data_IF_416847047894
#
_entry.id   IF_416847047894
#
_cell.length_a   1.000
_cell.length_b   1.000
_cell.length_c   1.000
_cell.angle_alpha   90.00
_cell.angle_beta   90.00
_cell.angle_gamma   90.00
#
_symmetry.space_group_name_H-M   'P 1'
#
loop_
_entity.id
_entity.type
_entity.pdbx_description
1 polymer ?
#
# COMPACT_ATOMS: atom_id res chain seq x y z
N UNK A 1 -18.65 13.05 -5.08
CA UNK A 1 -17.96 12.73 -6.56
C UNK A 1 -16.87 12.22 -5.85
N UNK A 2 -16.78 10.71 -7.11
CA UNK A 2 -15.60 10.21 -6.41
C UNK A 2 -14.80 10.22 -7.86
N UNK A 3 -13.52 10.65 -7.58
CA UNK A 3 -12.46 10.65 -8.48
C UNK A 3 -11.73 9.39 -9.22
N UNK A 4 -12.88 8.59 -9.95
CA UNK A 4 -12.97 7.31 -10.80
C UNK A 4 -11.56 7.48 -11.88
N UNK A 5 -11.53 8.10 -11.98
CA UNK A 5 -10.53 9.01 -13.49
C UNK A 5 -9.19 9.28 -13.27
N UNK A 6 -8.72 9.05 -11.86
CA UNK A 6 -7.78 9.33 -11.15
C UNK A 6 -7.20 7.95 -10.36
N UNK A 7 -8.16 6.83 -10.01
CA UNK A 7 -7.74 5.89 -9.47
C UNK A 7 -6.59 5.15 -9.81
N UNK A 8 -6.64 5.23 -10.99
CA UNK A 8 -4.92 4.57 -11.13
C UNK A 8 -4.05 5.15 -12.10
N UNK A 9 -2.98 4.67 -12.20
CA UNK A 9 -2.31 5.65 -12.86
C UNK A 9 -2.31 5.44 -14.35
N UNK A 10 -1.60 6.62 -14.85
CA UNK A 10 -1.39 6.46 -16.56
C UNK A 10 -0.19 5.34 -16.60
N UNK A 11 -0.90 4.46 -17.28
CA UNK A 11 0.15 3.36 -18.30
C UNK A 11 1.48 3.74 -18.76
N UNK A 12 1.14 4.60 -19.56
CA UNK A 12 2.16 5.50 -20.17
C UNK A 12 3.86 6.46 -19.54
N UNK A 13 2.73 6.63 -18.13
CA UNK A 13 4.19 7.10 -17.30
C UNK A 13 4.55 5.93 -16.20
N UNK A 14 6.08 6.21 -15.76
CA UNK A 14 6.83 7.92 -16.36
C UNK A 14 7.34 7.43 -17.80
N UNK A 15 7.19 8.25 -18.58
CA UNK A 15 8.47 8.34 -19.91
C UNK A 15 9.63 7.51 -19.48
N UNK A 16 10.28 7.97 -18.36
CA UNK A 16 11.75 7.67 -18.16
C UNK A 16 11.52 6.69 -17.00
N UNK A 17 12.23 6.42 -17.04
CA UNK A 17 13.16 4.86 -15.29
C UNK A 17 13.88 5.30 -15.22
N UNK A 18 13.76 5.82 -14.23
CA UNK A 18 15.14 6.32 -13.50
C UNK A 18 15.11 6.20 -11.93
N UNK A 19 14.26 5.52 -11.27
CA UNK A 19 14.01 4.98 -9.68
C UNK A 19 14.53 3.49 -9.31
N UNK A 20 13.91 2.85 -10.42
CA UNK A 20 13.74 1.43 -10.47
C UNK A 20 14.52 0.87 -12.05
N UNK A 21 15.49 -0.30 -11.47
CA UNK A 21 16.41 -0.96 -12.60
C UNK A 21 16.20 -0.80 -13.91
N UNK A 22 14.69 -1.34 -14.09
CA UNK A 22 14.16 -1.19 -15.26
C UNK A 22 12.16 -1.34 -14.99
N UNK A 23 11.71 -0.75 -16.47
CA UNK A 23 10.09 -0.26 -16.44
C UNK A 23 9.93 -1.43 -15.64
N UNK A 24 9.93 -3.13 -16.17
CA UNK A 24 9.63 -4.34 -16.07
C UNK A 24 9.92 -4.18 -14.56
N UNK A 25 10.62 -4.20 -13.75
CA UNK A 25 11.32 -4.36 -12.50
C UNK A 25 10.14 -3.20 -11.63
N UNK A 26 9.76 -2.50 -12.04
CA UNK A 26 8.43 -1.66 -11.53
C UNK A 26 7.69 -2.29 -11.20
N UNK A 27 7.09 -2.54 -12.60
CA UNK A 27 5.60 -2.96 -12.75
C UNK A 27 5.74 -4.27 -12.26
N UNK A 28 6.80 -4.89 -12.03
CA UNK A 28 6.87 -6.53 -10.85
C UNK A 28 6.75 -6.19 -9.48
N UNK A 29 7.65 -5.06 -9.07
CA UNK A 29 7.63 -4.58 -7.82
C UNK A 29 5.54 -4.34 -7.18
N UNK A 30 5.54 -3.33 -8.01
CA UNK A 30 4.18 -2.46 -7.59
C UNK A 30 3.32 -3.65 -7.55
N UNK A 31 3.13 -4.89 -8.58
CA UNK A 31 2.16 -5.84 -8.93
C UNK A 31 2.42 -6.47 -7.18
N UNK A 32 3.51 -6.95 -6.90
CA UNK A 32 3.54 -7.63 -5.90
C UNK A 32 3.13 -7.09 -4.80
N UNK A 33 3.45 -5.86 -4.28
CA UNK A 33 2.58 -5.11 -3.14
C UNK A 33 1.24 -4.85 -3.49
N UNK A 34 0.38 -5.17 -4.46
CA UNK A 34 -0.62 -5.32 -5.00
C UNK A 34 -1.28 -6.12 -4.22
N UNK A 35 -0.59 -7.62 -4.85
CA UNK A 35 -0.85 -8.95 -4.76
C UNK A 35 -1.45 -9.38 -3.10
N UNK A 36 -0.31 -8.82 -3.05
CA UNK A 36 0.18 -9.42 -0.85
C UNK A 36 -0.43 -8.44 -0.82
N UNK A 37 -0.94 -7.13 -0.48
CA UNK A 37 -1.47 -6.52 -0.31
C UNK A 37 -3.19 -6.82 0.08
N UNK A 38 -3.35 -7.63 -1.29
CA UNK A 38 -5.00 -7.78 -1.94
C UNK A 38 -5.14 -8.79 -0.43
N UNK A 39 -4.42 -10.03 -0.46
CA UNK A 39 -4.22 -11.16 0.07
C UNK A 39 -4.38 -10.83 1.53
N UNK A 40 -3.73 -10.01 2.14
CA UNK A 40 -3.86 -9.59 3.61
C UNK A 40 -5.30 -8.90 3.73
N UNK A 41 -5.86 -7.84 3.28
CA UNK A 41 -7.37 -7.64 3.15
C UNK A 41 -8.26 -9.05 3.01
N UNK A 42 -8.03 -9.48 2.02
CA UNK A 42 -9.28 -10.56 1.82
C UNK A 42 -8.97 -11.72 3.48
N UNK A 43 -8.00 -11.55 3.70
CA UNK A 43 -7.78 -12.61 5.08
C UNK A 43 -8.67 -11.89 6.25
N UNK A 44 -9.08 -10.68 6.26
CA UNK A 44 -9.49 -9.99 7.37
C UNK A 44 -11.03 -10.51 7.19
N UNK A 45 -11.67 -10.89 8.50
CA UNK A 45 -13.15 -11.77 8.39
C UNK A 45 -13.53 -10.38 8.53
N UNK A 46 -13.40 -9.48 9.05
CA UNK A 46 -14.03 -8.11 9.45
C UNK A 46 -13.41 -6.70 9.37
N UNK A 47 -13.51 -6.19 8.11
CA UNK A 47 -12.85 -5.08 7.80
C UNK A 47 -13.62 -3.82 8.33
N UNK A 48 -13.13 -3.42 9.43
CA UNK A 48 -14.07 -2.16 10.07
C UNK A 48 -13.20 -0.90 9.51
N UNK A 49 -12.35 -0.99 9.42
CA UNK A 49 -11.56 0.50 8.62
C UNK A 49 -12.03 0.49 7.01
N UNK A 50 -12.87 1.13 6.80
CA UNK A 50 -13.47 1.74 5.51
C UNK A 50 -12.03 2.42 4.29
N UNK A 51 -11.49 3.23 5.28
CA UNK A 51 -10.23 3.46 4.49
C UNK A 51 -9.06 2.95 4.21
N UNK A 52 -8.98 1.51 5.10
CA UNK A 52 -8.10 0.35 4.25
C UNK A 52 -7.72 -0.07 2.91
N UNK A 53 -6.88 -0.20 2.41
CA UNK A 53 -6.57 -0.37 1.07
C UNK A 53 -5.57 -1.13 1.20
N UNK A 54 -4.72 -2.07 0.00
CA UNK A 54 -3.88 -2.41 -0.39
C UNK A 54 -2.91 -1.95 -0.12
N UNK A 55 -2.95 -0.81 -0.74
CA UNK A 55 -1.29 0.34 -1.00
C UNK A 55 -1.30 1.12 0.20
N UNK A 56 -2.36 0.86 1.27
CA UNK A 56 -1.87 2.06 2.60
C UNK A 56 -3.68 2.75 2.52
N UNK A 57 -3.57 3.35 3.80
CA UNK A 57 -5.09 3.92 4.36
C UNK A 57 -5.33 5.41 3.11
N UNK A 58 -6.19 5.30 2.73
CA UNK A 58 -7.14 6.23 1.54
C UNK A 58 -8.28 7.03 2.42
N UNK A 59 -8.62 8.24 2.13
CA UNK A 59 -10.28 8.31 2.53
C UNK A 59 -11.35 7.69 1.71
N UNK A 60 -12.85 6.82 2.57
CA UNK A 60 -13.01 6.17 1.88
C UNK A 60 -13.69 7.01 0.44
N UNK A 61 -13.96 7.99 0.34
CA UNK A 61 -14.59 8.63 -0.78
C UNK A 61 -13.43 8.03 -2.01
N UNK A 62 -12.80 8.14 -2.35
CA UNK A 62 -11.89 7.82 -3.26
C UNK A 62 -11.55 6.35 -3.33
N UNK A 63 -11.73 6.18 -5.10
CA UNK A 63 -11.97 4.53 -5.34
C UNK A 63 -10.45 4.07 -5.93
N UNK A 64 -9.15 4.52 -5.22
CA UNK A 64 -7.77 4.11 -5.57
C UNK A 64 -7.34 3.01 -4.57
N UNK A 65 -6.41 2.26 -5.00
CA UNK A 65 -6.08 0.99 -4.22
C UNK A 65 -5.50 1.52 -2.89
N UNK A 66 -5.28 2.86 -2.29
CA UNK A 66 -4.15 3.11 -1.57
C UNK A 66 -3.85 4.62 -2.29
N UNK A 67 -2.67 4.93 -1.21
CA UNK A 67 -1.81 6.54 -1.70
C UNK A 67 -0.24 5.89 -2.12
N UNK A 68 -0.19 4.42 -2.00
CA UNK A 68 1.37 4.03 -2.47
C UNK A 68 2.12 4.87 -1.88
N UNK A 69 2.58 5.35 -1.00
CA UNK A 69 3.40 5.74 -0.19
C UNK A 69 4.57 4.91 0.00
N UNK A 70 5.73 5.16 -0.11
CA UNK A 70 7.05 4.41 0.20
C UNK A 70 7.98 5.06 1.19
N UNK A 71 7.08 6.08 1.87
CA UNK A 71 8.43 6.66 2.99
C UNK A 71 8.02 6.10 4.56
N UNK A 72 9.83 5.44 4.71
CA UNK A 72 9.40 5.07 6.02
C UNK A 72 10.36 5.25 6.79
N UNK A 73 10.70 5.07 7.89
CA UNK A 73 12.02 5.60 8.73
C UNK A 73 12.21 4.12 9.79
N UNK A 74 13.17 3.88 10.48
CA UNK A 74 13.52 3.26 11.94
C UNK A 74 12.71 3.14 12.76
N UNK A 75 12.24 4.92 12.95
CA UNK A 75 11.06 5.21 13.94
C UNK A 75 9.72 4.58 13.37
N UNK A 76 8.93 4.93 12.55
CA UNK A 76 7.96 4.74 11.84
C UNK A 76 7.13 4.21 10.71
N UNK A 77 6.57 3.96 10.53
CA UNK A 77 5.85 3.89 8.91
C UNK A 77 4.64 4.58 8.80
N UNK A 78 4.21 5.41 7.96
CA UNK A 78 2.91 5.88 7.59
C UNK A 78 2.00 4.85 7.36
N UNK A 79 0.61 4.74 7.42
CA UNK A 79 -0.26 4.20 7.77
C UNK A 79 -0.98 4.33 5.73
N UNK A 80 -0.24 5.53 5.78
CA UNK A 80 -0.68 5.27 4.02
C UNK A 80 0.34 4.82 3.56
N UNK A 81 1.66 3.99 3.79
CA UNK A 81 2.27 3.08 2.82
C UNK A 81 1.50 1.84 2.76
N UNK A 82 2.00 0.88 1.75
CA UNK A 82 1.50 -0.36 1.69
C UNK A 82 1.35 -1.00 2.64
N UNK A 83 0.20 -2.12 2.95
CA UNK A 83 0.17 -2.88 4.31
C UNK A 83 1.01 -3.81 4.54
N UNK A 84 1.48 -4.10 3.14
CA UNK A 84 3.02 -5.49 3.39
C UNK A 84 3.68 -4.68 4.62
N UNK A 85 3.91 -3.47 3.88
CA UNK A 85 5.19 -2.67 5.42
C UNK A 85 4.86 -2.63 6.66
N UNK A 86 3.47 -3.20 7.17
CA UNK A 86 3.45 -2.48 8.36
C UNK A 86 2.35 -3.26 9.34
N UNK A 87 1.22 -3.92 7.92
CA UNK A 87 -0.02 -4.63 8.79
C UNK A 87 0.90 -6.27 9.71
N UNK A 88 0.43 -6.30 10.76
CA UNK A 88 1.05 -7.49 12.01
C UNK A 88 -0.53 -8.07 12.16
N UNK A 89 -0.88 -8.92 11.73
CA UNK A 89 -2.49 -9.95 12.20
C UNK A 89 -2.57 -11.22 10.91
N UNK A 90 -3.35 -11.93 11.31
CA UNK A 90 -3.71 -13.02 10.04
C UNK A 90 -2.26 -13.65 9.61
N UNK A 91 -1.39 -13.92 10.26
CA UNK A 91 -0.81 -15.06 10.01
C UNK A 91 0.77 -13.91 9.19
N UNK A 92 0.60 -12.37 8.92
CA UNK A 92 1.38 -11.75 8.23
C UNK A 92 2.86 -11.11 9.14
N UNK A 93 3.18 -11.17 8.46
CA UNK A 93 4.71 -10.82 9.15
C UNK A 93 4.91 -9.57 8.07
N UNK A 94 5.15 -8.73 9.20
CA UNK A 94 5.35 -6.75 7.81
C UNK A 94 6.71 -7.04 7.61
N UNK A 95 6.77 -6.45 6.93
CA UNK A 95 8.41 -6.11 5.91
C UNK A 95 9.33 -5.67 6.82
N UNK A 96 8.55 -4.43 7.54
CA UNK A 96 9.25 -3.46 8.71
C UNK A 96 8.31 -3.30 10.02
N UNK A 97 8.19 -4.50 10.77
CA UNK A 97 7.74 -4.43 12.17
C UNK A 97 7.66 -3.07 12.78
N UNK A 98 6.91 -2.44 13.34
CA UNK A 98 7.23 -1.27 14.18
C UNK A 98 6.39 -1.79 15.86
N UNK A 99 7.75 -1.28 16.38
CA UNK A 99 7.56 -1.95 18.16
C UNK A 99 7.12 -1.04 18.65
N UNK A 100 6.72 -0.16 18.14
CA UNK A 100 5.84 1.33 19.03
C UNK A 100 5.08 2.00 18.20
N UNK A 101 3.63 1.25 18.28
CA UNK A 101 2.63 1.77 17.43
C UNK A 101 1.84 2.49 18.21
N UNK A 102 2.44 3.60 19.54
CA UNK A 102 1.52 4.69 20.42
C UNK A 102 0.75 4.15 21.16
N UNK A 103 0.99 2.53 21.54
CA UNK A 103 0.50 1.76 22.61
C UNK A 103 1.34 2.31 23.97
N UNK A 104 0.81 3.49 24.85
CA UNK A 104 0.87 3.85 25.99
C UNK A 104 0.24 3.08 27.06
#
# INVERSE_FOLDING_TARGET
>A
MTNEKFAFRNPEYPLKEEFYSSSENRDRYERILLDKGLKIINSISELKAKSLRPLGMTPPSYKTLGKGCHFFTWRNISNTCPIIFWWEANGWYPLFPVKNRGNH
#
